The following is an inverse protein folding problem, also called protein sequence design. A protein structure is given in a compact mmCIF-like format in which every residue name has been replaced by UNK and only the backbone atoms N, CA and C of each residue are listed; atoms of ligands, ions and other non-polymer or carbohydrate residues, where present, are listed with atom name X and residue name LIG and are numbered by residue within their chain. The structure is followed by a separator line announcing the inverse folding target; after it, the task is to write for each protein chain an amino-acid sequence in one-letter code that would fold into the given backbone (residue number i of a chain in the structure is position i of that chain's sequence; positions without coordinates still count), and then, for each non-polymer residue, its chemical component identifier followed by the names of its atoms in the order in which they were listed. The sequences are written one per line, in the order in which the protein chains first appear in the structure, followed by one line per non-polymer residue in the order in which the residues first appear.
data_IF_266081192231
#
_entry.id   IF_266081192231
#
_cell.length_a   1.000
_cell.length_b   1.000
_cell.length_c   1.000
_cell.angle_alpha   90.00
_cell.angle_beta   90.00
_cell.angle_gamma   90.00
#
_symmetry.space_group_name_H-M   'P 1'
#
loop_
_entity.id
_entity.type
_entity.pdbx_description
1 polymer ?
#
# COMPACT_ATOMS: atom_id res chain seq x y z
N UNK A 1 39.00 13.43 -59.65
CA UNK A 1 38.95 13.70 -58.17
C UNK A 1 37.98 13.56 -57.70
N UNK A 2 37.45 12.86 -56.39
CA UNK A 2 36.74 12.71 -55.56
C UNK A 2 36.69 13.40 -54.62
N UNK A 3 36.20 14.28 -53.79
CA UNK A 3 35.92 14.88 -52.79
C UNK A 3 35.02 14.18 -51.81
N UNK A 4 35.60 13.75 -50.64
CA UNK A 4 34.95 12.61 -49.93
C UNK A 4 34.31 13.36 -48.63
N UNK A 5 33.26 13.22 -48.22
CA UNK A 5 32.41 14.23 -47.78
C UNK A 5 32.58 13.48 -45.92
N UNK A 6 33.59 13.85 -45.02
CA UNK A 6 33.22 13.29 -43.78
C UNK A 6 31.87 13.80 -43.23
N UNK A 7 30.85 13.00 -43.13
CA UNK A 7 29.84 13.15 -41.88
C UNK A 7 30.34 13.03 -40.48
N UNK A 8 30.88 13.92 -40.25
CA UNK A 8 30.78 14.10 -38.60
C UNK A 8 29.57 13.79 -37.36
N UNK A 9 29.17 12.26 -37.17
CA UNK A 9 28.32 12.44 -36.44
C UNK A 9 28.41 12.89 -34.54
N UNK A 10 27.77 13.54 -34.64
CA UNK A 10 27.79 14.56 -33.17
C UNK A 10 26.81 13.48 -32.33
N UNK A 11 27.22 13.01 -31.41
CA UNK A 11 26.49 11.99 -30.53
C UNK A 11 26.17 13.06 -29.31
N UNK A 12 24.81 13.36 -29.13
CA UNK A 12 24.65 14.54 -28.16
C UNK A 12 24.24 13.33 -26.57
N UNK A 13 25.23 13.08 -25.91
CA UNK A 13 24.84 12.44 -24.57
C UNK A 13 24.50 13.33 -23.68
N UNK A 14 22.98 13.16 -23.74
CA UNK A 14 21.99 13.78 -22.51
C UNK A 14 22.48 12.96 -21.51
N UNK A 15 22.97 13.33 -20.37
CA UNK A 15 23.34 13.06 -19.18
C UNK A 15 21.60 12.97 -18.15
N UNK A 16 21.79 11.58 -18.10
CA UNK A 16 20.38 11.17 -17.24
C UNK A 16 20.25 11.83 -16.03
N UNK A 17 20.37 13.09 -15.85
CA UNK A 17 20.40 13.66 -13.94
C UNK A 17 18.98 12.42 -13.65
N UNK A 18 19.33 11.51 -12.94
CA UNK A 18 18.44 11.14 -11.79
C UNK A 18 18.26 11.54 -10.42
N UNK A 19 17.13 12.23 -10.59
CA UNK A 19 15.96 12.86 -9.29
C UNK A 19 16.84 12.07 -8.29
N UNK A 20 17.46 12.65 -7.05
CA UNK A 20 17.68 12.18 -6.29
C UNK A 20 16.98 13.02 -4.87
N UNK A 21 16.11 12.11 -4.07
CA UNK A 21 15.51 12.71 -3.13
C UNK A 21 16.57 12.35 -1.52
N UNK A 22 16.69 13.36 -1.07
CA UNK A 22 16.90 12.83 0.34
C UNK A 22 16.20 12.67 1.15
N UNK A 23 16.73 11.72 2.11
CA UNK A 23 15.77 10.67 3.33
C UNK A 23 15.36 11.78 4.01
N UNK A 24 14.30 12.17 4.38
CA UNK A 24 13.91 12.99 5.73
C UNK A 24 14.41 13.11 7.08
N UNK A 25 14.91 11.76 7.30
CA UNK A 25 15.41 11.31 8.71
C UNK A 25 17.15 10.88 8.96
N UNK A 26 17.56 10.68 7.61
CA UNK A 26 18.99 10.01 7.70
C UNK A 26 19.82 11.31 7.12
N UNK A 27 19.58 12.13 6.13
CA UNK A 27 19.74 12.81 5.14
C UNK A 27 20.72 12.21 4.22
N UNK A 28 20.80 10.59 3.50
CA UNK A 28 21.76 10.32 2.53
C UNK A 28 20.35 10.66 1.54
N UNK A 29 21.42 10.82 0.20
CA UNK A 29 20.52 10.78 -0.93
C UNK A 29 20.74 9.15 -1.12
N UNK A 30 19.00 9.61 -1.55
CA UNK A 30 18.43 8.22 -1.93
C UNK A 30 17.57 8.22 -3.49
N UNK A 31 17.95 7.45 -4.29
CA UNK A 31 17.70 7.56 -5.86
C UNK A 31 15.89 7.14 -5.18
N UNK A 32 14.94 8.24 -5.75
CA UNK A 32 13.95 8.31 -5.82
C UNK A 32 13.23 7.08 -6.55
N UNK A 33 12.31 6.51 -5.93
CA UNK A 33 11.53 5.87 -6.19
C UNK A 33 10.79 5.84 -7.79
N UNK A 34 10.18 7.10 -7.98
CA UNK A 34 10.10 7.76 -9.39
C UNK A 34 10.39 7.41 -10.33
N UNK A 35 11.81 7.27 -10.11
CA UNK A 35 12.61 6.46 -11.57
C UNK A 35 12.86 5.18 -11.81
N UNK A 36 12.08 4.68 -10.99
CA UNK A 36 12.26 2.50 -11.16
C UNK A 36 10.71 3.04 -11.92
N UNK A 37 9.85 3.50 -11.38
CA UNK A 37 8.44 3.45 -12.26
C UNK A 37 8.60 4.31 -13.29
N UNK A 38 9.52 4.68 -13.80
CA UNK A 38 9.44 5.83 -15.39
C UNK A 38 10.15 4.50 -15.89
N UNK A 39 10.64 3.56 -15.49
CA UNK A 39 11.67 2.64 -16.28
C UNK A 39 11.24 1.06 -15.92
N UNK A 40 9.86 0.86 -15.28
CA UNK A 40 9.78 -0.02 -15.02
C UNK A 40 8.47 -0.22 -15.45
N UNK A 41 7.68 0.44 -15.28
CA UNK A 41 6.28 0.66 -15.73
C UNK A 41 5.69 -0.47 -16.94
N UNK A 42 6.17 -0.83 -17.46
CA UNK A 42 5.85 -2.40 -18.22
C UNK A 42 6.23 -3.67 -18.12
N UNK A 43 7.45 -4.12 -17.20
CA UNK A 43 7.58 -5.04 -16.87
C UNK A 43 7.60 -5.64 -15.40
N UNK A 44 6.76 -5.27 -14.60
CA UNK A 44 6.28 -4.89 -13.29
C UNK A 44 4.99 -5.43 -13.08
N UNK A 45 4.15 -4.51 -13.78
CA UNK A 45 2.48 -4.99 -13.50
C UNK A 45 2.14 -6.41 -14.10
N UNK A 46 2.94 -6.83 -14.77
CA UNK A 46 2.13 -8.19 -14.90
C UNK A 46 2.59 -9.44 -13.76
N UNK A 47 3.42 -8.91 -13.29
CA UNK A 47 3.70 -10.58 -11.80
C UNK A 47 3.01 -9.92 -10.21
N UNK A 48 2.92 -9.22 -10.37
CA UNK A 48 2.52 -8.48 -8.89
C UNK A 48 1.11 -9.14 -8.89
N UNK A 49 0.04 -8.96 -9.96
CA UNK A 49 -1.15 -8.59 -9.89
C UNK A 49 -1.73 -10.49 -10.02
N UNK A 50 -0.98 -11.12 -10.17
CA UNK A 50 -1.69 -13.09 -10.63
C UNK A 50 -1.24 -13.27 -9.18
N UNK A 51 -0.86 -12.93 -8.16
CA UNK A 51 -0.60 -13.58 -6.77
C UNK A 51 -1.65 -13.03 -5.77
N UNK A 52 -2.30 -12.49 -6.17
CA UNK A 52 -3.43 -12.11 -4.99
C UNK A 52 -4.24 -11.97 -5.43
N UNK A 53 -4.95 -12.74 -5.74
CA UNK A 53 -7.06 -12.33 -5.93
C UNK A 53 -7.82 -11.46 -6.78
N UNK A 54 -7.97 -12.15 -7.49
CA UNK A 54 -8.76 -11.82 -8.55
C UNK A 54 -9.02 -10.53 -9.25
N UNK A 55 -8.28 -10.14 -10.32
CA UNK A 55 -7.75 -9.19 -11.40
C UNK A 55 -9.55 -8.32 -11.38
N UNK A 56 -10.52 -8.69 -11.40
CA UNK A 56 -11.80 -8.57 -11.95
C UNK A 56 -12.12 -7.25 -11.05
N UNK A 57 -11.79 -7.79 -9.38
CA UNK A 57 -12.59 -6.60 -8.38
C UNK A 57 -11.59 -5.62 -8.37
N UNK A 58 -10.56 -5.50 -8.56
CA UNK A 58 -9.59 -4.24 -8.69
C UNK A 58 -9.60 -3.45 -9.94
N UNK A 59 -9.62 -4.16 -11.16
CA UNK A 59 -10.03 -3.45 -12.10
C UNK A 59 -11.44 -2.60 -12.39
N UNK A 60 -12.33 -3.51 -12.00
CA UNK A 60 -13.43 -2.98 -11.04
C UNK A 60 -13.91 -1.51 -10.51
N UNK A 61 -12.93 -1.32 -9.61
CA UNK A 61 -12.87 -0.72 -8.89
C UNK A 61 -12.22 1.04 -9.23
N UNK A 62 -11.31 0.20 -10.11
CA UNK A 62 -10.07 0.98 -10.39
C UNK A 62 -11.26 1.84 -11.67
N UNK A 63 -11.64 1.32 -12.53
CA UNK A 63 -12.57 1.75 -13.41
C UNK A 63 -13.95 3.07 -12.78
N UNK A 64 -14.28 2.00 -12.08
CA UNK A 64 -15.51 2.95 -11.07
C UNK A 64 -14.87 4.51 -10.68
N UNK A 65 -13.99 4.40 -9.98
CA UNK A 65 -13.10 5.16 -9.49
C UNK A 65 -12.68 6.92 -10.41
N UNK A 66 -12.07 5.90 -11.53
CA UNK A 66 -11.98 7.14 -12.70
C UNK A 66 -12.92 7.52 -13.59
N UNK A 67 -13.95 6.74 -13.57
CA UNK A 67 -15.45 7.04 -14.12
C UNK A 67 -16.06 8.22 -13.80
N UNK A 68 -15.64 8.11 -12.10
CA UNK A 68 -16.25 9.25 -10.64
C UNK A 68 -15.68 9.99 -10.91
N UNK A 69 -14.55 10.77 -11.80
CA UNK A 69 -13.77 12.25 -12.06
C UNK A 69 -12.71 11.36 -11.07
N UNK A 70 -12.11 10.78 -10.04
CA UNK A 70 -10.64 10.53 -9.67
C UNK A 70 -9.90 10.24 -10.76
N UNK A 71 -8.91 11.54 -10.83
CA UNK A 71 -7.69 11.23 -11.56
C UNK A 71 -7.14 9.88 -11.31
N UNK A 72 -6.89 9.46 -12.71
CA UNK A 72 -5.87 8.47 -12.53
C UNK A 72 -4.09 8.67 -12.88
N UNK A 73 -3.05 7.60 -11.75
CA UNK A 73 -1.81 8.35 -11.78
C UNK A 73 -1.10 7.70 -13.15
N UNK A 74 -0.13 8.60 -14.06
CA UNK A 74 0.51 8.01 -15.79
C UNK A 74 1.66 8.22 -15.03
N UNK A 75 2.76 6.76 -15.28
CA UNK A 75 4.15 7.02 -15.57
C UNK A 75 4.78 7.34 -14.73
N UNK A 76 5.66 7.73 -14.80
CA UNK A 76 6.83 8.54 -13.57
C UNK A 76 6.48 9.39 -12.47
N UNK A 77 4.58 9.63 -12.85
CA UNK A 77 3.89 10.34 -11.50
C UNK A 77 3.46 9.35 -10.77
N UNK A 78 3.23 7.88 -10.85
CA UNK A 78 3.06 6.94 -10.39
C UNK A 78 3.60 6.87 -8.82
N UNK A 79 5.35 6.89 -9.23
CA UNK A 79 6.21 6.72 -8.08
C UNK A 79 6.13 7.94 -7.37
N UNK A 80 6.28 9.15 -7.66
CA UNK A 80 6.44 9.99 -7.29
C UNK A 80 5.37 10.37 -6.07
N UNK A 81 3.71 10.32 -6.31
CA UNK A 81 2.52 10.07 -5.26
C UNK A 81 2.67 9.08 -4.28
N UNK A 82 3.19 8.07 -5.04
CA UNK A 82 3.74 6.67 -3.75
C UNK A 82 4.53 7.25 -2.36
N UNK A 83 5.14 7.53 -3.12
CA UNK A 83 6.66 8.35 -2.35
C UNK A 83 6.50 9.09 -1.81
N UNK A 84 5.52 10.20 -1.98
CA UNK A 84 4.87 11.32 -0.89
C UNK A 84 3.95 10.83 0.11
N UNK A 85 2.99 9.72 -0.13
CA UNK A 85 2.20 8.90 0.83
C UNK A 85 2.84 8.23 1.64
N UNK A 86 3.98 7.07 1.19
CA UNK A 86 4.83 6.74 2.10
C UNK A 86 5.65 7.28 3.29
N UNK A 87 6.55 8.65 2.94
CA UNK A 87 6.67 8.92 3.89
C UNK A 87 5.91 10.15 4.59
N UNK A 88 4.61 10.10 4.16
CA UNK A 88 3.92 11.23 5.58
C UNK A 88 3.07 10.06 6.28
N UNK A 89 2.95 9.24 5.30
CA UNK A 89 2.41 7.79 6.51
C UNK A 89 3.45 6.90 8.19
N UNK A 90 4.86 7.10 7.03
CA UNK A 90 5.99 6.51 8.08
C UNK A 90 6.53 8.04 9.27
N UNK A 91 5.91 9.05 9.06
CA UNK A 91 6.37 10.88 9.39
C UNK A 91 4.95 10.20 10.94
N UNK A 92 3.69 10.31 10.11
CA UNK A 92 2.78 10.09 11.37
C UNK A 92 2.12 8.98 12.21
N UNK A 93 2.89 7.88 11.72
CA UNK A 93 2.86 6.19 12.59
C UNK A 93 4.07 5.71 12.94
N UNK A 94 5.23 6.97 13.14
CA UNK A 94 6.05 6.95 14.01
C UNK A 94 5.88 6.63 15.14
N UNK A 95 6.40 5.54 16.12
CA UNK A 95 5.78 5.42 17.73
C UNK A 95 4.38 4.65 17.45
N UNK A 96 3.90 4.42 16.69
CA UNK A 96 2.68 3.68 16.72
C UNK A 96 2.21 2.28 16.68
N UNK A 97 2.88 1.78 16.54
CA UNK A 97 3.02 0.16 16.50
C UNK A 97 2.76 -0.42 14.82
N UNK A 98 2.66 0.76 14.57
CA UNK A 98 2.08 0.43 12.56
C UNK A 98 3.60 0.62 12.09
N UNK A 99 3.44 -0.68 11.22
CA UNK A 99 4.64 -0.85 9.96
C UNK A 99 4.53 -0.21 8.63
N UNK A 100 4.77 1.17 8.09
CA UNK A 100 4.69 1.02 6.90
C UNK A 100 5.84 0.08 5.48
N UNK A 101 5.31 -0.41 5.02
CA UNK A 101 6.65 -1.09 3.72
C UNK A 101 5.89 -0.77 2.18
N UNK A 102 7.23 -0.27 1.90
CA UNK A 102 6.64 -0.35 0.06
C UNK A 102 6.86 -1.56 -0.36
N UNK A 103 5.83 -2.31 -1.19
CA UNK A 103 6.18 -3.07 -2.07
C UNK A 103 5.92 -2.95 -3.85
N UNK A 104 6.73 -2.55 -4.34
CA UNK A 104 6.85 -2.58 -5.93
C UNK A 104 5.66 -1.07 -6.03
N UNK A 105 5.01 -1.06 -6.31
CA UNK A 105 4.00 0.25 -6.48
C UNK A 105 3.09 0.60 -5.14
N UNK A 106 2.34 -0.65 -4.43
CA UNK A 106 2.08 -0.53 -3.29
C UNK A 106 2.81 -0.07 -2.08
N UNK A 107 1.65 0.48 -0.87
CA UNK A 107 2.28 0.43 0.69
C UNK A 107 1.56 -0.42 1.12
N UNK A 108 2.10 -0.87 2.24
CA UNK A 108 1.70 -2.10 3.00
C UNK A 108 1.14 -1.46 4.33
N UNK A 109 0.57 -1.41 5.46
CA UNK A 109 0.29 -0.51 6.75
C UNK A 109 0.30 -1.57 7.72
N UNK A 110 1.05 -2.51 8.23
CA UNK A 110 0.46 -3.86 9.37
C UNK A 110 0.09 -3.10 10.53
N UNK A 111 -0.95 -3.65 10.93
CA UNK A 111 -1.56 -2.85 11.85
C UNK A 111 -1.75 -4.29 13.37
N UNK A 112 -0.50 -4.87 14.43
CA UNK A 112 -0.47 -5.89 15.28
C UNK A 112 -1.74 -5.26 16.28
N UNK A 113 -2.71 -6.85 15.87
CA UNK A 113 -3.90 -6.80 16.55
C UNK A 113 -4.03 -6.87 18.00
N UNK A 114 -2.91 -6.76 19.07
CA UNK A 114 -2.36 -6.69 20.40
C UNK A 114 -2.90 -5.26 20.60
N UNK A 115 -2.43 -4.41 19.64
CA UNK A 115 -2.53 -2.96 19.61
C UNK A 115 -3.84 -2.56 19.16
N UNK A 116 -4.15 -2.96 18.29
CA UNK A 116 -5.47 -2.52 17.33
C UNK A 116 -6.82 -2.84 18.05
N UNK A 117 -6.85 -4.09 18.24
CA UNK A 117 -7.96 -4.50 19.04
C UNK A 117 -7.71 -5.15 20.80
N UNK A 118 -9.04 -4.83 21.15
CA UNK A 118 -9.33 -5.45 22.40
C UNK A 118 -8.83 -7.21 22.82
N UNK A 119 -8.73 -7.60 23.67
CA UNK A 119 -8.61 -9.34 23.60
C UNK A 119 -10.06 -10.14 23.17
N UNK A 120 -9.68 -10.78 22.33
CA UNK A 120 -10.75 -11.61 21.62
C UNK A 120 -11.69 -11.06 20.79
N UNK A 121 -11.40 -9.44 20.66
CA UNK A 121 -12.52 -8.82 20.30
C UNK A 121 -12.37 -8.72 18.59
N UNK A 122 -13.52 -7.24 17.73
CA UNK A 122 -13.18 -6.75 17.06
C UNK A 122 -13.37 -5.53 17.17
N UNK A 123 -13.80 -4.87 18.65
CA UNK A 123 -13.62 -3.63 18.63
C UNK A 123 -12.22 -3.07 18.75
N UNK A 124 -12.42 -1.81 18.57
CA UNK A 124 -10.83 -0.73 18.39
C UNK A 124 -10.68 -0.52 19.50
N UNK A 125 -9.06 -0.72 20.07
CA UNK A 125 -8.55 -0.24 21.48
C UNK A 125 -9.12 1.10 20.89
N UNK A 126 -9.71 1.72 22.51
CA UNK A 126 -9.68 3.29 22.43
C UNK A 126 -8.09 4.00 21.81
N UNK A 127 -7.09 3.55 22.54
CA UNK A 127 -5.88 4.40 22.16
C UNK A 127 -5.44 4.11 20.66
N UNK A 128 -5.97 3.43 20.00
CA UNK A 128 -5.76 3.37 18.72
C UNK A 128 -6.14 4.17 17.36
N UNK A 129 -7.44 4.47 17.98
CA UNK A 129 -7.83 5.42 17.31
C UNK A 129 -7.34 6.88 16.45
N UNK A 130 -6.39 7.32 17.30
CA UNK A 130 -5.42 8.25 17.39
C UNK A 130 -4.73 7.96 16.31
N UNK A 131 -4.27 7.10 15.58
CA UNK A 131 -3.36 6.06 15.12
C UNK A 131 -4.59 5.91 13.95
N UNK A 132 -5.44 5.59 13.83
CA UNK A 132 -6.47 5.30 12.89
C UNK A 132 -6.67 7.06 12.00
N UNK A 133 -7.21 7.81 13.02
CA UNK A 133 -6.99 9.38 12.73
C UNK A 133 -5.89 9.70 11.66
N UNK A 134 -4.73 9.43 12.36
CA UNK A 134 -3.69 10.03 11.59
C UNK A 134 -3.35 9.24 9.99
N UNK A 135 -3.88 7.91 10.38
CA UNK A 135 -4.07 7.30 8.61
C UNK A 135 -5.57 8.03 7.83
N UNK A 136 -6.56 8.47 8.33
CA UNK A 136 -7.72 8.81 7.47
C UNK A 136 -7.27 10.47 6.96
N UNK A 137 -6.55 11.01 7.59
CA UNK A 137 -5.84 11.97 7.16
C UNK A 137 -5.12 11.97 5.83
N UNK A 138 -3.97 11.22 5.91
CA UNK A 138 -3.17 10.99 4.76
C UNK A 138 -3.86 9.96 3.76
N UNK A 139 -5.28 9.13 3.95
CA UNK A 139 -5.88 8.62 2.82
C UNK A 139 -6.70 9.82 2.20
N UNK A 140 -7.12 10.69 3.18
CA UNK A 140 -8.12 11.70 2.45
C UNK A 140 -6.85 12.88 1.16
N UNK A 141 -5.78 13.18 1.92
CA UNK A 141 -5.19 13.89 1.06
C UNK A 141 -4.49 13.38 -0.19
N UNK A 142 -4.29 11.91 0.33
CA UNK A 142 -3.97 10.77 -1.01
C UNK A 142 -4.82 10.19 -1.31
N UNK A 143 -5.92 11.14 -2.27
CA UNK A 143 -7.20 9.93 -2.86
C UNK A 143 -7.17 8.98 -4.26
N UNK A 144 -6.11 9.35 -4.71
CA UNK A 144 -5.44 8.29 -6.02
C UNK A 144 -4.80 7.24 -5.38
N UNK A 145 -5.19 6.36 -4.48
CA UNK A 145 -5.34 5.17 -4.47
C UNK A 145 -6.38 3.82 -4.22
N UNK A 146 -6.39 2.78 -4.00
CA UNK A 146 -7.29 1.67 -3.84
C UNK A 146 -6.98 1.56 -2.24
N UNK A 147 -8.02 0.74 -1.14
CA UNK A 147 -7.76 0.63 0.30
C UNK A 147 -7.87 -0.85 0.34
N UNK A 148 -7.37 -1.56 0.30
CA UNK A 148 -7.57 -3.37 1.09
C UNK A 148 -7.60 -3.62 1.94
N UNK A 149 -8.36 -3.78 2.74
CA UNK A 149 -8.15 -3.92 4.40
C UNK A 149 -8.67 -5.20 4.39
N UNK A 150 -7.46 -6.22 4.91
CA UNK A 150 -7.78 -7.52 5.21
C UNK A 150 -7.04 -8.07 6.67
N UNK A 151 -8.09 -8.64 7.06
CA UNK A 151 -7.91 -9.21 8.51
C UNK A 151 -6.88 -10.26 8.59
N UNK A 152 -6.57 -10.57 9.60
CA UNK A 152 -5.47 -12.18 9.78
C UNK A 152 -5.92 -12.22 11.33
N UNK A 153 -5.75 -13.68 11.16
CA UNK A 153 -5.41 -14.36 12.93
C UNK A 153 -4.29 -15.98 12.59
N UNK A 154 -4.12 -15.87 14.22
CA UNK A 154 -3.27 -17.16 14.11
C UNK A 154 -4.26 -18.47 13.80
N UNK A 155 -3.63 -19.58 13.87
CA UNK A 155 -4.06 -20.82 14.09
C UNK A 155 -4.75 -21.14 15.31
N UNK A 156 -5.21 -20.68 15.82
CA UNK A 156 -5.88 -20.98 17.10
C UNK A 156 -7.44 -20.86 17.15
N UNK A 157 -8.25 -21.68 17.42
CA UNK A 157 -9.75 -22.18 17.17
C UNK A 157 -10.07 -22.89 15.72
N UNK A 158 -10.59 -22.83 15.21
CA UNK A 158 -11.61 -22.94 13.97
C UNK A 158 -11.51 -22.37 12.83
N UNK A 159 -11.28 -22.95 11.40
CA UNK A 159 -11.14 -22.27 10.86
C UNK A 159 -12.24 -20.95 10.42
N UNK A 160 -13.64 -21.50 10.64
CA UNK A 160 -14.53 -20.70 10.55
C UNK A 160 -14.54 -19.50 11.45
N UNK A 161 -14.39 -20.00 12.58
CA UNK A 161 -14.30 -18.62 13.45
C UNK A 161 -13.24 -18.24 13.20
N UNK A 162 -11.87 -17.75 12.85
CA UNK A 162 -10.89 -17.62 12.12
C UNK A 162 -11.24 -16.70 11.18
N UNK A 163 -11.79 -17.02 10.31
CA UNK A 163 -12.45 -16.47 9.00
C UNK A 163 -13.33 -15.26 9.68
N UNK A 164 -14.27 -15.31 10.33
CA UNK A 164 -15.68 -14.62 10.88
C UNK A 164 -15.35 -13.56 11.65
N UNK A 165 -13.77 -13.50 12.59
CA UNK A 165 -13.04 -13.28 13.24
C UNK A 165 -12.21 -11.87 12.58
N UNK A 166 -11.04 -12.68 11.71
CA UNK A 166 -10.78 -11.78 10.55
C UNK A 166 -11.74 -10.35 10.06
N UNK A 167 -12.59 -10.97 9.64
CA UNK A 167 -13.64 -10.28 8.76
C UNK A 167 -14.24 -9.41 9.50
N UNK A 168 -14.41 -8.98 10.59
CA UNK A 168 -15.07 -8.33 11.72
C UNK A 168 -13.94 -7.38 11.89
N UNK A 169 -13.10 -7.83 12.34
CA UNK A 169 -11.31 -7.05 12.34
C UNK A 169 -11.47 -6.15 11.29
N UNK A 170 -11.40 -6.11 10.01
CA UNK A 170 -11.00 -5.53 8.80
C UNK A 170 -12.45 -4.51 8.77
N UNK A 171 -13.47 -5.10 9.04
CA UNK A 171 -14.50 -4.35 8.84
C UNK A 171 -14.43 -2.73 9.75
N UNK A 172 -13.91 -3.72 10.94
CA UNK A 172 -14.33 -2.18 12.41
C UNK A 172 -13.35 -1.17 11.61
N UNK A 173 -11.95 -1.56 11.23
CA UNK A 173 -11.05 -0.67 10.41
C UNK A 173 -11.55 0.09 9.58
N UNK A 174 -12.14 -0.55 8.83
CA UNK A 174 -12.58 0.17 7.33
C UNK A 174 -13.77 1.07 7.64
N UNK A 175 -14.70 0.38 8.70
CA UNK A 175 -16.09 1.36 8.79
C UNK A 175 -15.66 2.65 9.81
N UNK A 176 -14.68 2.51 10.40
CA UNK A 176 -14.16 4.07 11.10
C UNK A 176 -13.33 4.64 10.53
N UNK A 177 -11.92 4.52 9.24
CA UNK A 177 -11.84 5.14 8.10
C UNK A 177 -12.98 5.94 7.29
N UNK A 178 -13.85 5.45 6.76
CA UNK A 178 -14.76 5.19 5.75
C UNK A 178 -15.84 6.68 6.93
N UNK A 179 -15.79 6.29 8.08
CA UNK A 179 -16.73 7.19 9.18
C UNK A 179 -16.05 8.71 9.43
N UNK A 180 -14.23 8.88 9.02
CA UNK A 180 -13.62 9.94 8.96
C UNK A 180 -13.87 10.57 7.22
N UNK A 181 -14.84 9.90 6.52
CA UNK A 181 -14.32 10.97 5.45
C UNK A 181 -14.01 10.29 4.53
N UNK A 182 -13.07 9.14 4.28
CA UNK A 182 -12.10 8.37 3.30
C UNK A 182 -13.49 7.85 2.16
N UNK A 183 -13.33 8.26 0.78
CA UNK A 183 -14.58 7.32 0.22
C UNK A 183 -14.52 6.06 0.01
N UNK A 184 -15.73 5.29 0.53
CA UNK A 184 -16.31 4.11 0.99
C UNK A 184 -16.27 3.39 -0.65
N UNK A 185 -15.79 3.98 -1.71
CA UNK A 185 -15.63 3.32 -3.17
C UNK A 185 -14.15 2.60 -3.55
N UNK A 186 -13.24 2.98 -2.42
CA UNK A 186 -11.96 3.10 -2.57
C UNK A 186 -11.93 1.44 -1.82
N UNK A 187 -12.75 1.21 -0.46
CA UNK A 187 -12.23 0.46 0.14
C UNK A 187 -12.54 -1.26 -0.78
N UNK A 188 -11.58 -2.32 -0.25
CA UNK A 188 -11.91 -3.48 -0.49
C UNK A 188 -11.47 -4.08 0.93
N UNK A 189 -12.62 -5.17 1.46
CA UNK A 189 -12.72 -5.35 2.91
C UNK A 189 -12.81 -7.24 2.84
N UNK A 190 -11.49 -7.80 3.48
CA UNK A 190 -11.56 -9.08 3.46
C UNK A 190 -11.28 -10.09 5.00
N UNK A 191 -11.83 -10.99 4.91
CA UNK A 191 -10.96 -12.00 6.00
C UNK A 191 -10.58 -12.81 5.52
N UNK A 192 -9.29 -12.87 6.17
CA UNK A 192 -8.26 -14.02 5.48
C UNK A 192 -7.97 -15.11 6.54
N UNK A 193 -8.73 -15.04 7.62
CA UNK A 193 -8.26 -16.05 8.97
C UNK A 193 -7.09 -16.37 8.89
N UNK A 194 -6.71 -17.18 8.99
CA UNK A 194 -5.32 -17.88 9.09
C UNK A 194 -4.70 -18.63 8.10
N UNK A 195 -5.36 -18.22 6.59
CA UNK A 195 -4.62 -18.74 5.78
C UNK A 195 -3.37 -18.39 5.57
N UNK A 196 -3.18 -17.04 5.75
CA UNK A 196 -1.64 -16.28 4.80
C UNK A 196 -0.80 -15.88 6.21
N UNK A 197 -0.28 -17.05 7.19
CA UNK A 197 1.02 -16.56 8.05
C UNK A 197 1.67 -16.07 7.19
N UNK A 198 2.44 -15.08 8.41
CA UNK A 198 3.41 -14.50 8.35
C UNK A 198 5.37 -14.33 8.55
N UNK A 199 4.39 -15.23 9.85
CA UNK A 199 5.26 -16.05 11.13
C UNK A 199 4.71 -17.22 11.21
N UNK A 200 5.92 -18.35 12.25
CA UNK A 200 5.33 -19.69 12.39
C UNK A 200 4.22 -19.34 13.55
N UNK A 201 2.96 -20.30 13.49
CA UNK A 201 1.83 -20.70 14.82
C UNK A 201 2.62 -21.20 15.94
N UNK A 202 3.99 -21.91 15.69
CA UNK A 202 4.23 -22.74 16.91
C UNK A 202 4.65 -21.84 18.01
N UNK A 203 5.02 -20.67 17.86
CA UNK A 203 5.51 -20.08 18.63
C UNK A 203 4.44 -18.80 19.18
N UNK A 204 4.59 -18.25 20.52
CA UNK A 204 3.45 -17.59 20.52
C UNK A 204 3.64 -16.12 20.14
N UNK A 205 5.38 -15.74 20.19
CA UNK A 205 5.74 -14.57 19.28
C UNK A 205 5.03 -14.46 17.71
N UNK A 206 5.47 -15.43 17.04
CA UNK A 206 4.69 -15.67 15.16
C UNK A 206 3.39 -15.86 15.57
N UNK A 207 2.44 -16.71 16.57
CA UNK A 207 1.18 -16.18 16.86
C UNK A 207 0.20 -14.77 16.49
N UNK A 208 1.55 -13.72 17.44
CA UNK A 208 1.03 -12.82 17.78
C UNK A 208 1.37 -11.93 16.68
N UNK A 209 2.42 -11.86 16.01
CA UNK A 209 3.04 -11.67 14.41
C UNK A 209 1.54 -11.80 13.13
N UNK A 210 1.15 -13.21 13.51
CA UNK A 210 -0.06 -13.45 12.21
C UNK A 210 -1.37 -12.49 12.75
N UNK A 211 -1.68 -12.49 14.26
CA UNK A 211 -2.88 -11.61 14.64
C UNK A 211 -2.64 -10.33 14.07
N UNK A 212 -3.14 -10.02 12.66
CA UNK A 212 -3.01 -8.46 12.58
C UNK A 212 -4.33 -8.02 11.32
N UNK A 213 -4.18 -6.71 11.16
CA UNK A 213 -4.74 -6.41 9.77
C UNK A 213 -3.74 -5.29 9.08
N UNK A 214 -3.55 -5.84 8.13
CA UNK A 214 -3.42 -4.71 6.74
C UNK A 214 -4.10 -4.01 5.59
N UNK A 215 -3.94 -3.13 5.74
CA UNK A 215 -3.89 -1.95 4.60
C UNK A 215 -3.09 -1.99 4.06
N UNK A 216 -3.48 -2.52 2.25
CA UNK A 216 -2.57 -1.96 1.20
C UNK A 216 -3.05 -0.80 0.68
N UNK A 217 -2.15 -0.47 0.06
CA UNK A 217 -2.70 1.05 -0.51
C UNK A 217 -2.05 0.78 -2.17
N UNK A 218 -2.87 0.44 -3.27
CA UNK A 218 -2.63 0.43 -4.52
C UNK A 218 -2.85 2.03 -5.13
N UNK A 219 -1.74 2.46 -6.52
CA UNK A 219 -1.97 3.77 -6.97
C UNK A 219 -3.26 2.81 -8.05
N UNK A 220 -4.27 4.25 -8.06
CA UNK A 220 -5.22 4.11 -8.99
C UNK A 220 -4.57 4.50 -10.46
N UNK A 221 -4.51 3.12 -11.70
CA UNK A 221 -3.43 3.99 -12.89
C UNK A 221 -4.39 3.78 -14.15
N UNK A 222 -4.19 4.30 -14.80
CA UNK A 222 -4.78 4.56 -16.42
C UNK A 222 -4.05 2.77 -17.17
N UNK A 223 -4.65 1.79 -16.92
CA UNK A 223 -4.54 0.23 -17.65
C UNK A 223 -4.56 0.84 -19.15
#
# INVERSE_FOLDING_TARGET
MMKKFAVVALVASFGLTACQTQDPYTGEQKTSKATYGALGGAVIGALGGALIGGGDSTDRRQRAMIGAGVGALAGGGIGYYMDKQEAELTQRLRSSGVSVTRVGNDIILNMPGNVTFATDSSDINAKFYDVLNSVAIVLKEYDKTLIDVTGHTDSTGSDQYNLELSQKRAQSVAAYLIGQSVDSRRFYIVGAGEAQPIATNDTPQGREQNRRVEIRLSPLTTS
#
